data_IF_907341163989
#
_entry.id   IF_907341163989
#
_cell.length_a   1.000
_cell.length_b   1.000
_cell.length_c   1.000
_cell.angle_alpha   90.00
_cell.angle_beta   90.00
_cell.angle_gamma   90.00
#
_symmetry.space_group_name_H-M   'P 1'
#
loop_
_entity.id
_entity.type
_entity.pdbx_description
1 polymer ?
#
# COMPACT_ATOMS: atom_id res chain seq x y z
N UNK A 1 8.39 3.24 -9.97
CA UNK A 1 7.88 2.31 -11.31
C UNK A 1 9.20 1.14 -11.60
N UNK A 2 10.44 2.34 -11.62
CA UNK A 2 11.11 1.23 -11.91
C UNK A 2 12.10 -0.41 -11.45
N UNK A 3 11.84 0.18 -10.38
CA UNK A 3 12.47 -1.14 -9.00
C UNK A 3 11.09 -2.29 -9.12
N UNK A 4 9.84 -1.90 -9.54
CA UNK A 4 9.00 -3.19 -9.95
C UNK A 4 9.20 -3.89 -11.33
N UNK A 5 9.36 -2.88 -12.36
CA UNK A 5 10.15 -3.55 -13.50
C UNK A 5 11.24 -4.31 -13.48
N UNK A 6 12.22 -3.86 -12.43
CA UNK A 6 13.39 -4.51 -11.95
C UNK A 6 13.14 -6.02 -11.61
N UNK A 7 12.35 -6.00 -10.75
CA UNK A 7 11.48 -7.00 -9.94
C UNK A 7 11.00 -8.02 -10.64
N UNK A 8 10.40 -7.60 -11.92
CA UNK A 8 9.84 -8.43 -12.95
C UNK A 8 10.72 -8.76 -14.24
N UNK A 9 11.86 -8.43 -14.16
CA UNK A 9 13.60 -9.06 -14.79
C UNK A 9 13.68 -9.96 -14.46
N UNK A 10 14.25 -10.20 -12.93
CA UNK A 10 14.54 -11.45 -12.18
C UNK A 10 14.43 -12.72 -12.61
N UNK A 11 13.33 -13.47 -13.58
CA UNK A 11 12.96 -14.70 -13.59
C UNK A 11 13.46 -14.89 -15.11
N UNK A 12 13.78 -13.60 -16.05
CA UNK A 12 13.82 -13.95 -17.27
C UNK A 12 15.41 -13.04 -18.40
N UNK A 13 15.87 -14.00 -17.62
CA UNK A 13 17.70 -13.18 -17.89
C UNK A 13 17.68 -12.78 -19.50
N UNK A 14 17.12 -13.66 -20.24
CA UNK A 14 17.76 -13.69 -21.62
C UNK A 14 16.34 -13.16 -22.72
N UNK A 15 15.65 -11.83 -22.53
CA UNK A 15 14.42 -11.40 -23.24
C UNK A 15 15.18 -9.82 -24.00
N UNK A 16 15.06 -9.54 -25.01
CA UNK A 16 15.93 -8.10 -25.50
C UNK A 16 15.36 -7.02 -25.36
N UNK A 17 15.63 -5.66 -25.09
CA UNK A 17 15.79 -4.91 -24.21
C UNK A 17 14.34 -4.02 -24.72
N UNK A 18 13.05 -4.74 -25.34
CA UNK A 18 12.04 -4.15 -25.25
C UNK A 18 11.02 -5.54 -24.53
N UNK A 19 10.73 -5.24 -23.32
CA UNK A 19 9.91 -5.84 -22.73
C UNK A 19 8.08 -5.42 -23.54
N UNK A 20 7.77 -6.33 -24.15
CA UNK A 20 5.91 -6.31 -24.86
C UNK A 20 5.10 -5.63 -23.76
N UNK A 21 4.52 -4.95 -24.16
CA UNK A 21 3.44 -4.34 -23.49
C UNK A 21 2.25 -5.83 -22.69
N UNK A 22 2.05 -6.73 -23.72
CA UNK A 22 1.79 -7.99 -23.27
C UNK A 22 2.45 -8.62 -22.64
N UNK A 23 3.34 -8.43 -22.38
CA UNK A 23 3.85 -9.72 -21.71
C UNK A 23 3.60 -8.93 -20.38
N UNK A 24 4.32 -7.68 -20.10
CA UNK A 24 4.16 -6.94 -18.42
C UNK A 24 2.87 -7.53 -18.16
N UNK A 25 1.51 -7.24 -19.55
CA UNK A 25 0.40 -7.17 -18.78
C UNK A 25 -0.13 -8.79 -17.88
N UNK A 26 0.04 -9.84 -18.67
CA UNK A 26 0.15 -11.12 -18.63
C UNK A 26 0.99 -11.63 -17.27
N UNK A 27 2.43 -11.41 -17.42
CA UNK A 27 2.94 -11.25 -16.08
C UNK A 27 2.35 -10.83 -14.92
N UNK A 28 1.90 -9.23 -14.93
CA UNK A 28 1.52 -9.00 -14.16
C UNK A 28 0.35 -9.71 -13.47
N UNK A 29 -0.60 -10.24 -14.28
CA UNK A 29 -1.38 -10.93 -13.87
C UNK A 29 -1.49 -11.88 -13.34
N UNK A 30 -0.56 -12.82 -13.76
CA UNK A 30 0.03 -14.09 -13.06
C UNK A 30 0.26 -14.03 -11.40
N UNK A 31 1.61 -12.67 -11.43
CA UNK A 31 1.99 -12.28 -10.01
C UNK A 31 0.83 -12.16 -9.49
N UNK A 32 -0.35 -11.37 -9.95
CA UNK A 32 -0.92 -11.11 -9.17
C UNK A 32 -1.80 -12.21 -8.54
N UNK A 33 -2.62 -13.22 -9.50
CA UNK A 33 -3.22 -14.78 -8.95
C UNK A 33 -2.56 -15.39 -7.88
N UNK A 34 -1.19 -15.29 -7.94
CA UNK A 34 0.07 -16.03 -7.30
C UNK A 34 -0.17 -15.66 -5.47
N UNK A 35 -0.13 -13.95 -5.48
CA UNK A 35 0.15 -13.55 -4.90
C UNK A 35 -1.39 -13.62 -3.87
N UNK A 36 -2.47 -13.67 -4.61
CA UNK A 36 -4.21 -13.59 -4.16
C UNK A 36 -4.23 -15.15 -3.36
N UNK A 37 -4.09 -15.91 -4.33
CA UNK A 37 -4.33 -17.49 -3.60
C UNK A 37 -3.09 -17.45 -1.90
N UNK A 38 -2.24 -16.72 -1.83
CA UNK A 38 -1.57 -17.42 -1.05
C UNK A 38 -2.18 -15.80 0.49
N UNK A 39 -2.65 -14.70 0.09
CA UNK A 39 -3.04 -13.96 1.08
C UNK A 39 -4.18 -14.70 1.93
N UNK A 40 -5.41 -15.31 1.54
CA UNK A 40 -6.02 -15.81 2.26
C UNK A 40 -5.51 -17.18 3.49
N UNK A 41 -4.40 -17.86 3.09
CA UNK A 41 -3.90 -18.36 3.91
C UNK A 41 -2.87 -18.06 4.90
N UNK A 42 -2.66 -16.96 4.77
CA UNK A 42 -1.82 -15.33 5.39
C UNK A 42 -2.99 -14.89 6.35
N UNK A 43 -4.03 -14.76 5.83
CA UNK A 43 -4.82 -14.22 6.83
C UNK A 43 -5.52 -15.18 7.80
N UNK A 44 -5.84 -16.49 7.53
CA UNK A 44 -6.03 -17.85 8.31
C UNK A 44 -4.72 -17.80 9.55
N UNK A 45 -3.80 -17.75 9.12
CA UNK A 45 -3.00 -17.94 10.05
C UNK A 45 -3.07 -17.07 11.53
N UNK A 46 -3.07 -15.88 11.07
CA UNK A 46 -2.60 -14.25 11.56
C UNK A 46 -3.87 -14.86 12.31
N UNK A 47 -5.49 -14.45 12.14
CA UNK A 47 -6.65 -15.03 13.20
C UNK A 47 -6.55 -15.74 14.01
N UNK A 48 -5.93 -16.99 13.20
CA UNK A 48 -6.19 -18.37 14.38
C UNK A 48 -4.77 -18.02 15.31
N UNK A 49 -3.73 -16.88 14.96
CA UNK A 49 -2.57 -16.83 15.84
C UNK A 49 -3.10 -15.34 17.12
N UNK A 50 -4.32 -15.21 16.58
CA UNK A 50 -4.97 -13.78 17.37
C UNK A 50 -6.25 -14.67 18.52
N UNK A 51 -6.86 -15.55 17.91
CA UNK A 51 -7.81 -16.45 18.27
C UNK A 51 -7.66 -17.94 18.28
N UNK A 52 -6.96 -18.42 19.10
CA UNK A 52 -6.05 -19.50 19.11
C UNK A 52 -7.16 -20.63 19.24
N UNK A 53 -8.42 -20.54 20.56
CA UNK A 53 -9.42 -21.32 20.78
C UNK A 53 -10.97 -21.24 19.72
N UNK A 54 -10.52 -20.82 18.69
CA UNK A 54 -11.72 -19.79 17.85
C UNK A 54 -11.61 -20.12 16.08
N UNK A 55 -11.22 -21.34 15.99
CA UNK A 55 -10.65 -21.55 14.15
C UNK A 55 -11.60 -21.54 13.24
N UNK A 56 -13.04 -21.25 13.14
CA UNK A 56 -13.86 -21.44 12.53
C UNK A 56 -14.33 -19.99 12.69
N UNK A 57 -13.56 -18.73 13.11
CA UNK A 57 -13.53 -16.93 12.96
C UNK A 57 -12.34 -17.39 11.91
N UNK A 58 -11.29 -17.69 12.43
CA UNK A 58 -10.27 -18.07 11.18
C UNK A 58 -10.57 -18.63 9.64
N UNK A 59 -11.32 -19.48 9.68
CA UNK A 59 -11.81 -20.02 8.35
C UNK A 59 -12.81 -19.15 7.65
N UNK A 60 -13.81 -18.51 8.37
CA UNK A 60 -14.62 -17.45 7.79
C UNK A 60 -14.19 -16.40 7.58
N UNK A 61 -13.05 -16.06 8.56
CA UNK A 61 -12.59 -14.75 7.83
C UNK A 61 -11.58 -15.05 6.67
N UNK A 62 -11.32 -16.03 6.43
CA UNK A 62 -10.08 -15.95 5.37
C UNK A 62 -10.79 -16.70 3.76
N UNK A 63 -12.25 -17.21 4.32
CA UNK A 63 -13.24 -17.67 3.67
C UNK A 63 -13.96 -15.89 2.51
N UNK A 64 -13.94 -15.44 3.48
CA UNK A 64 -14.36 -13.79 3.33
C UNK A 64 -14.04 -13.24 2.78
N UNK A 65 -12.95 -13.22 3.23
CA UNK A 65 -11.37 -12.56 2.54
C UNK A 65 -10.76 -13.01 1.32
N UNK A 66 -11.59 -13.97 0.98
CA UNK A 66 -12.12 -14.71 -1.02
C UNK A 66 -12.75 -14.33 -1.78
N UNK A 67 -13.81 -13.39 -0.95
CA UNK A 67 -14.88 -12.58 -1.72
C UNK A 67 -14.56 -10.91 -2.58
N UNK A 68 -13.68 -11.49 -3.19
CA UNK A 68 -12.99 -10.01 -4.37
C UNK A 68 -14.36 -9.14 -3.68
N UNK A 69 -14.14 -7.74 -3.27
CA UNK A 69 -15.05 -6.75 -3.39
C UNK A 69 -15.51 -6.19 -5.49
N UNK A 70 -14.39 -6.65 -5.62
CA UNK A 70 -15.00 -6.20 -7.48
C UNK A 70 -13.66 -7.57 -8.40
N UNK A 71 -14.83 -8.75 -8.37
CA UNK A 71 -14.75 -9.89 -8.87
C UNK A 71 -14.04 -9.70 -10.44
N UNK A 72 -14.55 -8.53 -11.37
CA UNK A 72 -13.77 -8.54 -12.14
C UNK A 72 -12.44 -7.79 -12.69
N UNK A 73 -11.99 -7.32 -11.56
CA UNK A 73 -10.90 -6.45 -11.88
C UNK A 73 -9.82 -8.28 -11.37
N UNK A 74 -10.22 -8.72 -10.36
CA UNK A 74 -9.62 -9.64 -10.15
C UNK A 74 -8.49 -10.95 -10.73
N UNK A 75 -9.48 -11.09 -11.81
CA UNK A 75 -8.71 -12.37 -12.95
C UNK A 75 -8.23 -11.71 -14.05
N UNK A 76 -8.54 -10.81 -14.73
CA UNK A 76 -8.19 -10.05 -16.24
C UNK A 76 -7.01 -8.94 -16.23
N UNK A 77 -6.46 -8.43 -14.75
CA UNK A 77 -5.86 -7.03 -15.33
C UNK A 77 -4.73 -7.31 -14.05
N UNK A 78 -3.78 -6.67 -14.61
CA UNK A 78 -2.30 -6.47 -13.29
C UNK A 78 -3.12 -5.76 -12.42
N UNK A 79 -3.34 -5.79 -11.36
CA UNK A 79 -4.07 -5.32 -10.43
C UNK A 79 -3.08 -4.95 -9.37
N UNK A 80 -3.10 -4.26 -8.40
CA UNK A 80 -1.88 -3.43 -7.19
C UNK A 80 -2.31 -3.84 -5.81
N UNK A 81 -3.67 -4.51 -6.01
CA UNK A 81 -4.24 -4.75 -4.84
C UNK A 81 -4.23 -6.24 -3.93
N UNK A 82 -3.74 -6.94 -4.66
CA UNK A 82 -3.58 -8.08 -4.30
C UNK A 82 -2.13 -8.22 -3.88
N UNK A 83 -0.87 -7.28 -4.32
CA UNK A 83 0.20 -7.05 -3.97
C UNK A 83 0.24 -6.64 -2.30
N UNK A 84 -1.04 -5.62 -2.54
CA UNK A 84 -0.80 -4.70 -1.00
C UNK A 84 -1.06 -5.42 -0.19
N UNK A 85 -2.71 -6.14 0.01
CA UNK A 85 -3.26 -7.11 0.86
C UNK A 85 -2.21 -8.06 1.46
N UNK A 86 -1.41 -8.73 0.17
CA UNK A 86 -0.13 -9.88 0.88
C UNK A 86 0.72 -9.28 1.50
N UNK A 87 1.52 -8.34 1.18
CA UNK A 87 2.25 -7.77 1.49
C UNK A 87 2.02 -6.97 3.37
N UNK A 88 1.12 -6.51 3.25
CA UNK A 88 0.19 -6.10 4.95
C UNK A 88 0.16 -7.28 5.20
N UNK A 89 -0.49 -7.87 5.34
CA UNK A 89 -0.96 -9.59 5.96
C UNK A 89 0.68 -10.00 6.73
N UNK A 90 1.46 -10.39 5.50
CA UNK A 90 2.86 -10.71 5.88
C UNK A 90 3.67 -9.67 7.11
N UNK A 91 3.82 -8.49 6.99
CA UNK A 91 3.87 -7.38 7.75
C UNK A 91 2.76 -7.55 9.06
N UNK A 92 1.95 -7.92 9.17
CA UNK A 92 1.36 -8.21 10.41
C UNK A 92 1.71 -9.29 11.14
N UNK A 93 1.37 -10.34 10.31
CA UNK A 93 2.22 -11.60 10.73
C UNK A 93 3.97 -11.57 11.45
N UNK A 94 4.31 -10.96 10.42
CA UNK A 94 5.80 -10.24 11.55
C UNK A 94 5.85 -9.86 12.52
N UNK A 95 4.92 -8.79 12.31
CA UNK A 95 5.13 -7.70 13.99
C UNK A 95 4.26 -8.74 15.35
N UNK A 96 3.62 -9.47 14.28
CA UNK A 96 2.94 -10.45 15.86
C UNK A 96 4.09 -11.29 16.41
N UNK A 97 4.79 -11.83 15.52
CA UNK A 97 6.40 -12.70 15.83
C UNK A 97 7.70 -11.58 16.27
N UNK A 98 7.36 -10.60 16.37
CA UNK A 98 8.18 -9.30 16.77
C UNK A 98 9.53 -9.16 16.24
N UNK A 99 9.06 -9.36 14.84
CA UNK A 99 10.03 -9.02 13.80
C UNK A 99 9.89 -7.41 12.94
N UNK A 100 9.91 -6.97 14.18
CA UNK A 100 9.42 -5.30 13.57
C UNK A 100 10.05 -4.75 12.10
N UNK A 101 11.73 -4.87 12.08
CA UNK A 101 12.68 -4.45 10.91
C UNK A 101 12.26 -5.15 9.96
N UNK A 102 11.77 -6.68 9.63
CA UNK A 102 10.68 -7.36 8.01
C UNK A 102 9.75 -6.78 8.42
N UNK A 103 8.66 -6.50 9.24
CA UNK A 103 7.51 -6.15 9.28
C UNK A 103 7.61 -4.66 8.63
N UNK A 104 8.49 -3.65 8.83
CA UNK A 104 8.41 -2.11 8.37
C UNK A 104 9.13 -2.27 6.68
N UNK A 105 10.19 -3.26 6.50
CA UNK A 105 10.39 -3.72 5.21
C UNK A 105 9.30 -4.02 4.39
N UNK A 106 8.23 -5.09 4.66
CA UNK A 106 7.04 -5.38 4.05
C UNK A 106 6.13 -4.44 3.86
N UNK A 107 5.84 -3.56 5.23
CA UNK A 107 5.02 -2.54 4.98
C UNK A 107 5.38 -1.43 3.94
N UNK A 108 6.66 -1.60 4.10
CA UNK A 108 7.29 -0.37 2.78
C UNK A 108 7.20 -1.31 1.02
N UNK A 109 7.18 -2.26 1.57
CA UNK A 109 6.87 -3.23 0.05
C UNK A 109 5.35 -2.68 -0.33
N UNK A 110 4.55 -3.44 0.91
CA UNK A 110 3.20 -2.74 0.67
C UNK A 110 3.06 -1.61 -0.09
N UNK A 111 3.34 -0.58 0.62
CA UNK A 111 3.75 0.81 0.37
C UNK A 111 4.00 1.36 -0.95
N UNK A 112 4.62 0.94 -2.00
CA UNK A 112 5.35 1.00 -3.17
C UNK A 112 4.05 0.34 -4.28
N UNK A 113 3.14 -0.57 -3.94
CA UNK A 113 1.76 -0.55 -4.81
C UNK A 113 0.88 0.55 -4.65
N UNK A 114 0.76 1.74 -3.53
CA UNK A 114 -0.29 2.14 -3.30
C UNK A 114 -0.26 3.41 -2.56
N UNK A 115 -0.37 4.24 -2.35
CA UNK A 115 0.20 5.44 -1.89
C UNK A 115 -0.47 5.94 -0.29
N UNK A 116 -1.67 4.91 -0.28
CA UNK A 116 -2.46 5.64 1.11
C UNK A 116 -2.46 4.18 2.25
N UNK A 117 -0.81 4.51 2.63
CA UNK A 117 -0.40 2.97 3.38
C UNK A 117 0.19 3.72 4.99
N UNK A 118 0.06 5.15 5.41
CA UNK A 118 0.68 5.72 6.49
C UNK A 118 -0.05 5.23 7.64
N UNK A 119 -1.53 4.33 7.71
CA UNK A 119 -2.15 3.55 8.57
C UNK A 119 -1.44 2.05 8.97
N UNK A 120 -0.65 1.75 8.28
CA UNK A 120 0.42 0.85 8.55
C UNK A 120 1.23 0.44 9.60
N UNK A 121 1.59 2.04 9.21
CA UNK A 121 3.14 2.15 10.80
C UNK A 121 2.02 2.06 12.20
N UNK A 122 0.94 2.35 12.25
CA UNK A 122 0.28 2.46 13.02
C UNK A 122 0.11 0.83 13.88
N UNK A 123 0.40 -0.60 13.26
CA UNK A 123 0.80 -1.99 13.57
C UNK A 123 2.15 -1.74 14.45
N UNK A 124 3.44 -1.16 13.74
CA UNK A 124 4.36 -0.98 14.84
C UNK A 124 4.43 -0.23 16.13
N UNK A 125 3.76 0.81 15.38
CA UNK A 125 3.61 1.74 16.76
C UNK A 125 3.06 1.19 17.84
N UNK A 126 1.85 0.51 17.76
CA UNK A 126 0.97 -0.50 18.70
C UNK A 126 1.50 -1.29 19.17
N UNK A 127 2.33 -2.20 18.84
CA UNK A 127 3.31 -3.28 19.30
C UNK A 127 4.32 -2.63 20.42
N UNK A 128 5.51 -1.95 19.56
CA UNK A 128 6.75 -1.59 20.58
C UNK A 128 5.87 -0.02 21.77
N UNK A 129 5.00 0.44 21.33
CA UNK A 129 4.88 1.66 22.16
C UNK A 129 3.48 1.91 23.16
N UNK A 130 2.06 1.46 22.44
CA UNK A 130 0.65 1.38 22.45
C UNK A 130 0.53 0.34 23.72
N UNK A 131 0.91 -0.94 23.16
CA UNK A 131 0.54 -2.08 23.96
C UNK A 131 1.59 -2.63 25.27
N UNK A 132 2.42 -1.90 25.40
CA UNK A 132 3.46 -2.00 26.59
C UNK A 132 2.91 -1.05 27.85
N UNK A 133 2.52 0.07 26.77
CA UNK A 133 1.75 1.44 27.91
C UNK A 133 0.64 0.65 28.29
N UNK A 134 -0.17 0.44 27.74
CA UNK A 134 -1.52 0.05 27.95
C UNK A 134 -1.38 -1.18 28.89
N UNK A 135 -0.23 -2.12 29.02
CA UNK A 135 0.17 -3.55 29.96
C UNK A 135 0.36 -2.95 31.33
N UNK A 136 0.41 -1.20 31.31
CA UNK A 136 1.65 -1.11 32.45
C UNK A 136 2.78 -0.64 32.57
N UNK A 137 3.39 -1.23 31.47
CA UNK A 137 4.86 -1.55 31.50
C UNK A 137 5.32 0.13 31.79
N UNK A 138 6.37 0.65 31.62
CA UNK A 138 7.08 2.03 31.86
C UNK A 138 7.34 1.90 29.98
N UNK A 139 7.31 3.07 29.65
CA UNK A 139 7.23 3.85 28.60
C UNK A 139 8.73 3.73 28.18
N UNK A 140 9.51 3.25 27.50
CA UNK A 140 11.05 3.12 26.83
C UNK A 140 11.11 4.24 25.95
N UNK A 141 12.20 5.10 26.19
CA UNK A 141 12.46 6.34 24.80
C UNK A 141 13.12 5.34 23.70
N UNK A 142 14.15 4.44 24.16
CA UNK A 142 14.38 3.59 22.91
C UNK A 142 13.63 3.09 22.39
N UNK A 143 12.37 2.24 22.47
CA UNK A 143 11.57 1.78 22.01
C UNK A 143 10.24 2.81 21.02
N UNK A 144 10.32 3.92 21.44
CA UNK A 144 9.76 5.02 20.86
C UNK A 144 11.08 5.35 19.69
N UNK A 145 11.95 6.24 19.61
CA UNK A 145 12.95 6.14 18.61
C UNK A 145 12.89 5.17 17.80
N UNK A 146 13.01 4.08 18.10
CA UNK A 146 12.84 2.56 17.14
C UNK A 146 11.47 2.40 16.42
N UNK A 147 10.66 3.10 17.01
CA UNK A 147 9.22 2.51 16.18
C UNK A 147 9.25 3.66 15.12
N UNK A 148 9.71 4.96 15.78
CA UNK A 148 9.61 6.04 14.98
C UNK A 148 10.74 5.66 13.55
N UNK A 149 11.68 5.25 13.66
CA UNK A 149 12.52 4.85 12.78
C UNK A 149 12.13 3.84 11.56
N UNK A 150 11.48 3.04 12.45
CA UNK A 150 10.82 1.81 11.69
C UNK A 150 9.31 2.29 10.82
N UNK A 151 8.86 3.61 11.30
CA UNK A 151 7.58 4.01 11.09
C UNK A 151 8.37 4.57 10.03
N UNK A 152 9.07 5.70 9.75
CA UNK A 152 10.03 6.28 8.48
C UNK A 152 10.17 5.77 7.25
N UNK A 153 10.67 4.59 7.79
CA UNK A 153 10.71 3.74 6.95
C UNK A 153 9.29 3.55 5.98
N UNK A 154 8.10 2.96 6.61
CA UNK A 154 6.99 2.45 5.90
C UNK A 154 6.41 3.64 5.30
N UNK A 155 6.90 5.22 5.93
CA UNK A 155 6.71 5.99 5.17
C UNK A 155 7.41 6.43 3.66
N UNK A 156 8.62 6.11 3.54
CA UNK A 156 9.49 6.09 2.37
C UNK A 156 8.65 6.27 0.71
N UNK A 157 7.92 4.98 0.85
CA UNK A 157 7.36 4.79 -1.00
C UNK A 157 6.20 5.73 -0.96
N UNK A 158 5.21 6.59 0.18
CA UNK A 158 4.58 7.32 -0.40
C UNK A 158 5.17 8.73 -0.77
N UNK A 159 6.70 9.10 0.20
CA UNK A 159 7.38 10.32 0.05
C UNK A 159 7.60 10.23 -1.76
N UNK A 160 8.38 9.13 -1.99
CA UNK A 160 9.09 8.66 -3.54
C UNK A 160 7.68 8.61 -4.15
N UNK A 161 6.16 8.12 -4.27
CA UNK A 161 5.20 8.76 -4.88
C UNK A 161 5.12 10.16 -5.21
N UNK A 162 4.79 10.80 -4.26
CA UNK A 162 4.62 12.61 -3.75
C UNK A 162 5.25 13.22 -5.00
N UNK A 163 6.99 12.78 -4.75
CA UNK A 163 8.22 13.79 -5.31
C UNK A 163 8.22 12.81 -6.76
N UNK A 164 7.83 11.67 -7.31
CA UNK A 164 7.79 11.45 -8.72
C UNK A 164 6.69 12.25 -9.43
N UNK A 165 5.79 12.16 -8.63
CA UNK A 165 4.01 13.39 -9.37
C UNK A 165 4.49 14.32 -8.99
N UNK A 166 5.53 15.31 -8.03
CA UNK A 166 5.68 16.53 -8.65
C UNK A 166 6.68 16.75 -9.57
N UNK A 167 7.78 16.27 -10.10
CA UNK A 167 8.28 16.01 -10.69
C UNK A 167 8.41 15.90 -12.14
N UNK A 168 6.77 14.77 -12.32
CA UNK A 168 6.11 14.54 -13.16
C UNK A 168 5.20 15.77 -14.05
N UNK A 169 4.80 16.53 -13.26
CA UNK A 169 3.51 17.58 -13.59
C UNK A 169 3.98 18.86 -13.31
N UNK A 170 5.06 19.34 -12.48
CA UNK A 170 5.57 20.35 -12.44
C UNK A 170 6.57 20.93 -13.39
N UNK A 171 6.17 22.13 -14.57
CA UNK A 171 7.24 22.18 -15.43
C UNK A 171 7.81 23.35 -15.07
N UNK A 172 9.21 23.73 -14.99
CA UNK A 172 10.28 24.29 -14.97
C UNK A 172 10.65 25.35 -16.52
N UNK A 173 11.01 26.34 -16.83
CA UNK A 173 9.40 27.11 -16.47
C UNK A 173 8.26 26.83 -16.65
N UNK A 174 7.34 27.41 -16.01
CA UNK A 174 6.15 27.12 -16.38
C UNK A 174 5.36 28.00 -17.78
N UNK A 175 4.65 27.28 -18.50
CA UNK A 175 4.51 27.54 -19.72
C UNK A 175 3.05 28.29 -19.68
N UNK A 176 2.71 29.28 -20.93
CA UNK A 176 1.59 29.99 -20.63
C UNK A 176 0.40 29.23 -21.37
N UNK A 177 1.13 27.95 -22.07
CA UNK A 177 -0.03 27.18 -22.47
C UNK A 177 -0.60 26.07 -21.32
N UNK A 178 0.24 25.73 -20.50
CA UNK A 178 0.05 24.54 -19.50
C UNK A 178 0.42 25.09 -18.34
N UNK A 179 0.41 25.71 -17.35
CA UNK A 179 0.28 26.66 -16.18
C UNK A 179 0.42 25.45 -15.04
N UNK A 180 1.59 25.48 -14.03
CA UNK A 180 1.79 24.28 -13.25
C UNK A 180 0.46 23.99 -12.35
N UNK A 181 0.48 22.65 -11.37
CA UNK A 181 -1.09 22.98 -11.22
C UNK A 181 -0.62 23.23 -9.75
N UNK A 182 -2.16 23.92 -9.24
CA UNK A 182 -1.74 24.31 -8.09
C UNK A 182 -1.62 23.94 -6.60
N UNK A 183 -1.55 22.93 -6.90
CA UNK A 183 -0.85 21.75 -5.72
C UNK A 183 0.48 21.77 -6.03
N UNK A 184 1.30 22.48 -6.77
CA UNK A 184 2.56 22.35 -6.56
C UNK A 184 3.06 23.45 -6.48
N UNK A 185 2.39 24.16 -5.98
CA UNK A 185 3.02 25.55 -5.47
C UNK A 185 2.40 25.83 -4.14
N UNK A 186 1.94 24.80 -3.19
CA UNK A 186 1.77 24.43 -1.59
C UNK A 186 2.58 23.97 -1.11
N UNK A 187 2.61 24.33 -0.02
CA UNK A 187 3.21 23.72 1.02
C UNK A 187 2.85 23.09 2.31
N UNK A 188 3.28 21.49 2.24
CA UNK A 188 3.47 20.97 1.77
C UNK A 188 3.16 20.25 0.05
N UNK A 189 3.19 20.45 -0.75
CA UNK A 189 3.08 20.14 -2.08
C UNK A 189 2.81 18.59 -1.90
N UNK A 190 1.17 18.47 -1.98
CA UNK A 190 0.18 17.11 -1.94
C UNK A 190 -0.37 16.82 -3.24
N UNK A 191 -0.43 15.83 -4.12
CA UNK A 191 -1.41 15.69 -5.07
C UNK A 191 -2.66 14.93 -4.20
N UNK A 192 -2.00 13.99 -3.51
CA UNK A 192 -3.08 12.92 -2.96
C UNK A 192 -4.71 14.31 -1.96
N UNK A 193 -4.13 15.01 -1.22
CA UNK A 193 -5.12 15.76 -0.75
C UNK A 193 -5.58 16.79 -1.56
N UNK A 194 -4.45 17.69 -2.64
CA UNK A 194 -5.62 18.25 -3.56
C UNK A 194 -6.48 17.47 -4.22
N UNK A 195 -6.50 15.87 -4.95
CA UNK A 195 -7.38 15.10 -5.29
C UNK A 195 -8.40 14.87 -4.55
N UNK A 196 -8.24 14.63 -2.74
CA UNK A 196 -9.02 14.38 -2.17
C UNK A 196 -10.39 15.69 -1.76
N UNK A 197 -9.67 16.56 -2.01
CA UNK A 197 -10.63 18.12 -1.57
C UNK A 197 -11.06 17.86 -3.24
N UNK A 198 -10.70 18.06 -4.09
CA UNK A 198 -11.66 18.01 -5.70
C UNK A 198 -12.83 17.06 -5.66
N UNK A 199 -12.75 15.93 -5.12
CA UNK A 199 -13.67 14.74 -4.83
C UNK A 199 -14.76 14.91 -3.94
N UNK A 200 -13.89 15.39 -2.47
CA UNK A 200 -15.35 15.90 -2.12
C UNK A 200 -16.07 16.97 -1.95
N UNK A 201 -15.72 17.73 -3.25
CA UNK A 201 -16.30 19.44 -3.28
C UNK A 201 -17.50 18.87 -4.95
N UNK A 202 -17.16 17.91 -5.01
CA UNK A 202 -18.54 17.38 -5.98
C UNK A 202 -19.58 17.05 -5.60
N UNK A 203 -20.05 17.19 -4.68
CA UNK A 203 -21.79 17.05 -4.33
C UNK A 203 -22.65 17.67 -4.62
N UNK A 204 -22.06 19.22 -4.75
CA UNK A 204 -23.04 20.27 -5.34
C UNK A 204 -23.07 20.36 -6.79
N UNK A 205 -22.01 19.97 -7.86
CA UNK A 205 -22.49 20.43 -8.98
C UNK A 205 -23.12 19.28 -9.95
N UNK A 206 -23.25 17.97 -9.10
CA UNK A 206 -24.15 17.00 -10.01
C UNK A 206 -25.61 17.49 -9.74
N UNK A 207 -25.63 17.62 -8.91
CA UNK A 207 -27.68 18.27 -9.05
C UNK A 207 -27.96 19.29 -10.08
N UNK A 208 -27.06 20.28 -10.32
CA UNK A 208 -26.75 21.61 -11.18
C UNK A 208 -27.19 20.98 -13.15
N UNK A 209 -26.75 19.74 -13.38
CA UNK A 209 -26.45 19.07 -14.24
C UNK A 209 -27.61 18.25 -14.58
N UNK A 210 -28.83 18.18 -13.93
CA UNK A 210 -29.72 17.16 -14.17
C UNK A 210 -31.40 17.65 -14.05
N UNK A 211 -31.31 19.06 -14.37
CA UNK A 211 -32.81 19.29 -14.31
C UNK A 211 -32.51 20.55 -15.84
N UNK A 212 -33.47 19.56 -16.75
CA UNK A 212 -34.14 20.06 -18.29
C UNK A 212 -34.84 21.39 -17.65
#
# INVERSE_FOLDING_TARGET
>A
MCLFAQLIRLPFPHSNSKLSVRELVVGGALASFVVDVFTPLTLYKLTLRHFPRRPLIALISALLGLLPSSPATLWYAPYTEPFFIFFSYQGMWACAKRRHLFASALFACAGAFRSNRVLLGGFVIWDLVVYPVLQRKSFSLRRAVYATILTALIFTPFIAHQHSAYTHFRSSPPSSTYPNPMWCNKTPPSIYTYVQAKLHLRPSKILERRIP
#
